data_IF_865802735382
#
_entry.id   IF_865802735382
#
_cell.length_a   1.000
_cell.length_b   1.000
_cell.length_c   1.000
_cell.angle_alpha   90.00
_cell.angle_beta   90.00
_cell.angle_gamma   90.00
#
_symmetry.space_group_name_H-M   'P 1'
#
loop_
_entity.id
_entity.type
_entity.pdbx_description
1 polymer ?
#
# COMPACT_ATOMS: atom_id res chain seq x y z
N UNK A 1 0.79 10.54 17.58
CA UNK A 1 2.25 10.60 16.11
C UNK A 1 0.72 10.89 14.88
N UNK A 2 0.25 12.18 14.61
CA UNK A 2 -0.28 12.34 13.13
C UNK A 2 0.70 11.91 12.13
N UNK A 3 -0.05 11.23 11.09
CA UNK A 3 1.06 10.95 9.99
C UNK A 3 0.68 12.25 9.24
N UNK A 4 1.29 13.64 9.39
CA UNK A 4 1.58 14.41 8.93
C UNK A 4 1.42 14.22 7.31
N UNK A 5 0.07 14.72 6.90
CA UNK A 5 0.00 14.30 5.38
C UNK A 5 1.18 15.21 4.23
N UNK A 6 2.45 14.31 3.85
CA UNK A 6 3.48 15.18 3.33
C UNK A 6 2.75 15.87 2.17
N UNK A 7 3.01 16.97 1.36
CA UNK A 7 2.17 17.56 0.72
C UNK A 7 3.30 16.97 -0.36
N UNK A 8 4.15 16.29 -1.14
CA UNK A 8 5.15 15.71 -1.52
C UNK A 8 4.44 14.29 -1.71
N UNK A 9 2.96 14.63 -3.15
CA UNK A 9 2.75 13.18 -3.62
C UNK A 9 4.09 12.89 -4.21
N UNK A 10 4.43 11.92 -3.68
CA UNK A 10 5.93 11.31 -4.02
C UNK A 10 6.00 10.50 -4.89
N UNK A 11 5.89 10.49 -6.66
CA UNK A 11 6.23 9.61 -7.40
C UNK A 11 7.19 8.84 -7.57
N UNK A 12 8.49 9.14 -6.70
CA UNK A 12 9.63 8.13 -6.42
C UNK A 12 9.31 7.30 -4.91
N UNK A 13 8.77 7.15 -4.36
CA UNK A 13 8.27 6.69 -3.18
C UNK A 13 7.09 5.54 -4.08
N UNK A 14 6.02 5.98 -4.96
CA UNK A 14 5.23 5.06 -5.30
C UNK A 14 6.06 4.11 -6.48
N UNK A 15 6.76 4.61 -7.17
CA UNK A 15 7.66 3.75 -7.91
C UNK A 15 8.66 2.98 -7.24
N UNK A 16 9.16 3.09 -5.98
CA UNK A 16 9.75 2.61 -5.39
C UNK A 16 8.95 1.14 -4.58
N UNK A 17 8.47 1.75 -4.06
CA UNK A 17 6.91 0.32 -3.73
C UNK A 17 6.28 -0.45 -4.64
N UNK A 18 5.69 -0.21 -5.99
CA UNK A 18 5.66 -0.84 -7.03
C UNK A 18 6.62 -1.58 -7.32
N UNK A 19 7.56 -1.67 -7.46
CA UNK A 19 8.73 -2.11 -7.45
C UNK A 19 9.19 -3.45 -6.84
N UNK A 20 9.16 -3.25 -5.41
CA UNK A 20 9.01 -3.86 -4.61
C UNK A 20 7.78 -4.82 -4.64
N UNK A 21 7.16 -4.57 -5.30
CA UNK A 21 5.34 -5.67 -4.88
C UNK A 21 5.91 -6.57 -6.35
N UNK A 22 6.69 -6.25 -7.51
CA UNK A 22 6.52 -7.42 -8.49
C UNK A 22 7.91 -7.98 -7.53
N UNK A 23 8.92 -7.66 -6.75
CA UNK A 23 10.05 -8.07 -6.50
C UNK A 23 9.21 -9.77 -6.02
N UNK A 24 8.61 -9.31 -4.80
CA UNK A 24 7.66 -10.14 -3.35
C UNK A 24 7.01 -10.95 -4.07
N UNK A 25 5.96 -10.76 -5.36
CA UNK A 25 4.56 -11.34 -5.70
C UNK A 25 4.98 -11.49 -7.19
N UNK A 26 5.70 -11.12 -7.90
CA UNK A 26 5.59 -11.43 -8.96
C UNK A 26 4.60 -10.45 -10.25
N UNK A 27 4.41 -10.37 -11.00
CA UNK A 27 4.01 -9.81 -12.27
C UNK A 27 2.16 -10.20 -11.61
N UNK A 28 1.52 -9.03 -10.97
CA UNK A 28 -0.16 -9.19 -10.40
C UNK A 28 -1.15 -9.20 -11.72
N UNK A 29 -1.93 -10.00 -11.92
CA UNK A 29 -2.84 -10.01 -12.68
C UNK A 29 -3.80 -8.87 -12.60
N UNK A 30 -3.87 -8.47 -11.36
CA UNK A 30 -5.12 -7.32 -11.42
C UNK A 30 -4.23 -6.39 -10.00
N UNK A 31 -4.30 -5.04 -10.88
CA UNK A 31 -4.08 -4.01 -9.89
C UNK A 31 -4.78 -2.67 -9.81
N UNK A 32 -5.54 -2.68 -8.60
CA UNK A 32 -6.44 -2.02 -8.05
C UNK A 32 -5.56 -0.71 -7.43
N UNK A 33 -5.73 0.87 -7.55
CA UNK A 33 -5.12 1.84 -7.31
C UNK A 33 -6.29 3.21 -7.38
N UNK A 34 -5.90 3.64 -6.56
CA UNK A 34 -6.61 5.28 -6.43
C UNK A 34 -6.31 6.15 -7.87
N UNK A 35 -6.95 6.91 -7.94
CA UNK A 35 -7.20 7.82 -9.00
C UNK A 35 -5.95 9.01 -9.13
N UNK A 36 -5.23 9.25 -8.55
CA UNK A 36 -4.22 9.91 -8.24
C UNK A 36 -2.91 9.82 -9.68
N UNK A 37 -2.76 11.62 -9.83
CA UNK A 37 -1.83 11.53 -10.84
C UNK A 37 -0.15 11.08 -10.90
N UNK A 38 0.30 11.06 -9.61
CA UNK A 38 1.70 10.20 -9.12
C UNK A 38 1.84 8.97 -9.58
N UNK A 39 0.69 8.18 -8.99
CA UNK A 39 0.43 7.00 -8.89
C UNK A 39 0.23 5.96 -10.88
N UNK A 40 -0.62 6.94 -11.47
CA UNK A 40 -0.51 6.88 -13.14
C UNK A 40 0.95 6.81 -13.61
N UNK A 41 1.22 8.05 -13.20
CA UNK A 41 2.83 8.77 -13.92
C UNK A 41 3.83 7.33 -13.18
N UNK A 42 3.69 6.95 -12.18
CA UNK A 42 4.98 5.70 -12.29
C UNK A 42 4.74 4.33 -12.43
N UNK A 43 3.19 3.83 -13.23
CA UNK A 43 3.01 2.68 -13.75
C UNK A 43 3.17 3.14 -15.08
N UNK A 44 2.99 4.30 -15.53
CA UNK A 44 3.55 4.48 -17.00
C UNK A 44 5.21 3.75 -16.76
N UNK A 45 6.32 4.70 -16.43
CA UNK A 45 7.35 4.15 -16.14
C UNK A 45 7.81 2.77 -15.47
N UNK A 46 6.92 2.26 -15.08
CA UNK A 46 7.04 1.00 -14.63
C UNK A 46 7.05 0.06 -16.15
N UNK A 47 5.56 0.83 -16.52
CA UNK A 47 5.46 -0.31 -17.99
C UNK A 47 6.71 -0.06 -19.51
N UNK A 48 7.18 0.99 -19.06
CA UNK A 48 8.44 1.50 -20.31
C UNK A 48 9.27 0.33 -19.70
N UNK A 49 9.72 0.16 -18.20
CA UNK A 49 10.67 -1.24 -17.73
C UNK A 49 10.25 -2.55 -18.17
N UNK A 50 9.53 -2.51 -18.77
CA UNK A 50 8.94 -4.15 -19.10
C UNK A 50 8.41 -4.42 -17.76
N UNK A 51 7.89 -3.65 -16.59
CA UNK A 51 7.39 -4.15 -15.63
C UNK A 51 4.86 -4.25 -15.78
N UNK A 52 4.62 -5.16 -15.41
CA UNK A 52 2.93 -4.69 -15.43
C UNK A 52 2.68 -4.97 -16.97
N UNK A 53 2.77 -5.66 -18.03
CA UNK A 53 2.31 -5.41 -19.10
C UNK A 53 1.43 -6.06 -19.04
N UNK A 54 1.04 -7.47 -18.08
CA UNK A 54 -0.10 -8.22 -19.01
C UNK A 54 -0.79 -7.87 -17.39
N UNK A 55 -0.80 -7.03 -16.60
CA UNK A 55 -1.46 -6.62 -15.45
C UNK A 55 -2.70 -5.65 -15.62
N UNK A 56 -4.01 -5.92 -16.16
CA UNK A 56 -4.94 -5.09 -15.48
C UNK A 56 -5.20 -4.12 -14.34
N UNK A 57 -5.02 -3.09 -15.27
CA UNK A 57 -5.09 -1.51 -13.78
C UNK A 57 -6.70 -1.09 -14.00
N UNK A 58 -7.19 -1.21 -12.81
CA UNK A 58 -8.60 -0.86 -12.28
C UNK A 58 -8.31 0.62 -11.20
N UNK A 59 -9.20 1.17 -11.64
CA UNK A 59 -9.22 2.40 -10.68
C UNK A 59 -10.68 2.85 -10.04
N UNK A 60 -11.66 1.80 -10.56
CA UNK A 60 -13.17 1.55 -9.88
C UNK A 60 -13.31 2.16 -8.82
N UNK A 61 -14.00 3.12 -8.66
CA UNK A 61 -14.84 3.52 -7.06
C UNK A 61 -15.02 2.57 -6.26
N UNK A 62 -15.58 1.38 -6.37
CA UNK A 62 -15.96 0.14 -5.61
C UNK A 62 -15.04 -0.47 -5.30
N UNK A 63 -13.97 -0.70 -5.87
CA UNK A 63 -12.91 -1.42 -5.23
C UNK A 63 -12.38 -0.13 -4.21
N UNK A 64 -11.65 1.05 -4.64
CA UNK A 64 -10.59 1.96 -4.43
C UNK A 64 -11.61 1.96 -2.44
N UNK A 65 -13.11 1.80 -2.76
CA UNK A 65 -14.32 1.93 -1.33
C UNK A 65 -13.98 0.55 -0.69
N UNK A 66 -13.08 -0.67 -1.40
CA UNK A 66 -12.57 -1.82 0.09
C UNK A 66 -11.22 -1.59 0.58
N UNK A 67 -10.05 -0.65 -0.44
CA UNK A 67 -8.87 -0.20 -0.07
C UNK A 67 -9.57 0.77 1.05
N UNK A 68 -9.70 1.77 1.06
CA UNK A 68 -10.48 2.56 1.40
C UNK A 68 -10.80 2.14 3.37
N UNK A 69 -11.69 1.22 3.96
CA UNK A 69 -12.29 0.61 4.39
C UNK A 69 -10.88 -0.12 5.15
N UNK A 70 -10.67 -0.87 4.42
CA UNK A 70 -9.04 -1.91 4.58
C UNK A 70 -7.69 -0.67 5.15
N UNK A 71 -7.65 0.62 4.67
CA UNK A 71 -7.25 1.61 6.08
C UNK A 71 -7.49 2.24 6.60
N UNK A 72 -9.15 2.13 6.85
CA UNK A 72 -9.85 2.07 8.02
C UNK A 72 -9.86 1.77 9.77
N UNK A 73 -9.75 0.49 9.13
CA UNK A 73 -9.17 -0.85 10.15
C UNK A 73 -7.67 -0.74 10.85
N UNK A 74 -6.87 -0.54 9.78
CA UNK A 74 -5.60 -0.51 10.05
C UNK A 74 -5.33 1.08 10.65
N UNK A 75 -5.71 2.53 10.24
CA UNK A 75 -5.29 3.15 10.88
C UNK A 75 -6.15 3.69 12.14
N UNK A 76 -7.53 2.65 12.36
CA UNK A 76 -8.01 2.29 13.49
C UNK A 76 -7.17 1.71 14.64
N UNK A 77 -6.78 0.91 14.58
CA UNK A 77 -5.31 -0.12 15.06
C UNK A 77 -4.12 1.13 15.37
N UNK A 78 -3.67 1.20 13.85
CA UNK A 78 -2.18 3.00 14.47
C UNK A 78 -2.97 3.81 15.54
N UNK A 79 -4.17 4.50 15.70
CA UNK A 79 -4.52 5.68 16.09
C UNK A 79 -4.64 5.01 17.79
N UNK A 80 -5.34 4.06 18.20
CA UNK A 80 -4.45 3.52 19.50
C UNK A 80 -3.05 3.08 19.84
N UNK A 81 -2.40 2.48 18.61
CA UNK A 81 -0.58 2.49 19.29
C UNK A 81 0.46 3.44 18.88
N UNK A 82 -0.39 5.14 18.71
CA UNK A 82 0.47 6.01 18.22
C UNK A 82 1.59 6.14 19.11
N UNK A 83 1.91 5.76 19.99
CA UNK A 83 2.71 5.56 20.98
C UNK A 83 4.17 4.75 20.37
N UNK A 84 4.27 4.19 19.63
CA UNK A 84 5.66 3.56 19.23
C UNK A 84 6.89 4.76 18.73
N UNK A 85 7.65 4.44 20.03
CA UNK A 85 8.54 5.53 19.39
C UNK A 85 9.75 4.88 18.63
N UNK A 86 9.75 4.19 17.92
CA UNK A 86 10.37 3.54 16.90
C UNK A 86 9.99 2.25 15.91
N UNK A 87 10.50 2.25 14.52
CA UNK A 87 9.87 1.26 13.24
C UNK A 87 9.81 0.27 13.51
N UNK A 88 11.24 -0.28 14.45
CA UNK A 88 11.33 -1.44 15.02
C UNK A 88 9.96 -2.08 16.42
N UNK A 89 9.28 -1.44 16.91
CA UNK A 89 8.57 -1.54 17.89
C UNK A 89 6.80 -1.84 16.84
N UNK A 90 7.15 -0.77 16.45
CA UNK A 90 5.49 -0.79 15.17
C UNK A 90 5.88 -2.09 14.26
N UNK A 91 6.69 -1.98 13.82
CA UNK A 91 7.27 -3.47 12.50
C UNK A 91 6.41 -4.65 13.77
N UNK A 92 7.23 -5.22 14.77
CA UNK A 92 6.94 -6.58 15.48
C UNK A 92 5.30 -6.11 16.01
N UNK A 93 4.91 -5.15 16.40
CA UNK A 93 3.38 -4.93 16.78
C UNK A 93 2.46 -5.25 15.58
N UNK A 94 2.52 -4.88 14.46
CA UNK A 94 2.03 -5.45 13.27
C UNK A 94 2.34 -6.33 12.93
N UNK A 95 3.06 -7.19 13.12
CA UNK A 95 3.29 -8.37 13.08
C UNK A 95 2.62 -9.42 13.77
N UNK A 96 2.09 -9.01 15.10
CA UNK A 96 1.86 -9.51 16.14
C UNK A 96 0.23 -9.30 15.98
N UNK A 97 -0.10 -8.52 15.54
CA UNK A 97 -1.57 -7.93 15.39
C UNK A 97 -1.82 -8.66 13.79
N UNK A 98 -1.05 -9.33 12.87
CA UNK A 98 -1.63 -10.24 12.01
C UNK A 98 -1.41 -11.21 12.00
N UNK A 99 -0.85 -12.05 13.44
CA UNK A 99 -0.44 -13.48 13.36
C UNK A 99 -1.93 -14.02 14.37
N UNK A 100 -2.49 -13.13 15.11
CA UNK A 100 -3.87 -13.62 15.85
C UNK A 100 -4.55 -13.94 15.28
N UNK A 101 -5.22 -12.88 14.24
CA UNK A 101 -5.97 -13.70 12.83
C UNK A 101 -5.65 -14.76 12.05
N UNK A 102 -4.55 -15.24 12.40
CA UNK A 102 -4.29 -16.74 11.42
C UNK A 102 -3.98 -17.42 12.68
N UNK A 103 -4.56 -17.13 13.69
CA UNK A 103 -4.03 -18.61 14.71
C UNK A 103 -5.55 -19.14 14.94
N UNK A 104 -6.53 -18.42 14.90
CA UNK A 104 -8.30 -18.63 14.80
C UNK A 104 -8.69 -18.79 13.59
N UNK A 105 -7.90 -19.15 12.74
CA UNK A 105 -8.66 -19.81 11.33
C UNK A 105 -8.31 -21.10 11.33
#
# INVERSE_FOLDING_TARGET
>A
MDIRHRKKRNYQATYMFMNRLVNVFGELTILTTDKAPFLLCALKKLKRNSFYMHTKHCNVKHFNNFIEQDHRHIKRRFVKSAGFQSLRHASRTLKGIETIPAIYK
#
